data_IF_316927537196
#
_entry.id   IF_316927537196
#
_cell.length_a   1.000
_cell.length_b   1.000
_cell.length_c   1.000
_cell.angle_alpha   90.00
_cell.angle_beta   90.00
_cell.angle_gamma   90.00
#
_symmetry.space_group_name_H-M   'P 1'
#
loop_
_entity.id
_entity.type
_entity.pdbx_description
1 polymer ?
#
# COMPACT_ATOMS: atom_id res chain seq x y z
N UNK A 1 -15.59 38.75 9.62
CA UNK A 1 -15.25 37.69 9.63
C UNK A 1 -15.58 37.16 8.59
N UNK A 2 -14.34 36.89 7.62
CA UNK A 2 -13.91 36.14 6.58
C UNK A 2 -14.02 34.41 6.89
N UNK A 3 -14.77 33.74 5.92
CA UNK A 3 -14.87 32.26 5.75
C UNK A 3 -13.47 31.97 5.07
N UNK A 4 -12.53 31.63 5.73
CA UNK A 4 -11.40 30.92 4.73
C UNK A 4 -11.83 29.48 4.15
N UNK A 5 -11.92 29.39 2.90
CA UNK A 5 -12.05 28.71 2.03
C UNK A 5 -10.59 28.06 1.90
N UNK A 6 -10.50 26.49 2.17
CA UNK A 6 -9.62 25.65 2.27
C UNK A 6 -10.06 24.93 0.66
N UNK A 7 -8.63 26.08 0.18
CA UNK A 7 -8.41 25.50 -1.61
C UNK A 7 -7.65 23.69 -1.45
N UNK A 8 -8.95 22.64 -1.79
CA UNK A 8 -8.64 21.33 -2.07
C UNK A 8 -7.62 21.74 -3.56
N UNK A 9 -6.56 21.73 -3.43
CA UNK A 9 -5.64 21.00 -4.36
C UNK A 9 -5.55 19.83 -4.63
N UNK A 10 -6.37 19.37 -5.40
CA UNK A 10 -6.15 17.91 -6.13
C UNK A 10 -5.45 17.96 -7.49
N UNK A 11 -4.12 17.84 -7.05
CA UNK A 11 -3.21 17.16 -8.11
C UNK A 11 -3.52 15.85 -8.93
N UNK A 12 -4.15 16.16 -10.03
CA UNK A 12 -4.56 14.89 -11.20
C UNK A 12 -3.06 14.85 -11.65
N UNK A 13 -2.42 13.31 -11.02
CA UNK A 13 -1.25 13.10 -11.92
C UNK A 13 -1.67 12.35 -13.10
N UNK A 14 -1.86 12.79 -14.08
CA UNK A 14 -2.05 12.31 -15.78
C UNK A 14 -1.40 10.82 -15.43
N UNK A 15 -2.42 9.68 -15.95
CA UNK A 15 -1.79 8.34 -15.87
C UNK A 15 -1.29 8.68 -17.30
N UNK A 16 0.37 8.37 -17.41
CA UNK A 16 0.85 8.12 -18.33
C UNK A 16 1.11 6.71 -18.63
N UNK A 17 -0.13 5.96 -19.25
CA UNK A 17 0.14 4.37 -19.34
C UNK A 17 1.14 4.48 -20.50
N UNK A 18 2.19 3.41 -19.84
CA UNK A 18 3.32 2.97 -20.48
C UNK A 18 2.66 1.88 -20.67
N UNK A 19 2.08 1.26 -22.46
CA UNK A 19 1.77 0.37 -22.73
C UNK A 19 3.66 -0.58 -23.03
N UNK A 20 4.22 -1.04 -22.84
CA UNK A 20 5.20 -2.31 -22.58
C UNK A 20 4.27 -3.07 -23.38
N UNK A 21 4.67 -2.99 -24.67
CA UNK A 21 4.55 -4.14 -25.86
C UNK A 21 5.31 -5.39 -25.35
N UNK A 22 5.52 -6.31 -24.61
CA UNK A 22 6.22 -7.50 -24.40
C UNK A 22 6.07 -8.26 -25.54
N UNK A 23 6.90 -8.08 -27.00
CA UNK A 23 6.37 -9.24 -28.20
C UNK A 23 7.11 -10.49 -27.32
N UNK A 24 6.42 -11.67 -27.18
CA UNK A 24 7.05 -13.00 -27.07
C UNK A 24 8.01 -13.80 -27.89
N UNK A 25 8.88 -13.87 -27.79
CA UNK A 25 9.64 -14.53 -28.97
C UNK A 25 10.00 -16.12 -28.11
N UNK A 26 8.77 -16.77 -29.03
CA UNK A 26 9.21 -18.24 -28.73
C UNK A 26 8.50 -18.73 -27.41
N UNK A 27 7.25 -19.21 -27.28
CA UNK A 27 6.24 -20.32 -27.16
C UNK A 27 5.24 -20.43 -27.75
N UNK A 28 4.45 -21.63 -27.82
CA UNK A 28 3.00 -22.36 -28.00
C UNK A 28 2.44 -21.11 -27.21
N UNK A 29 1.47 -20.47 -27.84
CA UNK A 29 0.58 -19.48 -27.24
C UNK A 29 0.10 -19.48 -25.47
N UNK A 30 0.93 -18.99 -25.35
CA UNK A 30 0.57 -18.78 -24.14
C UNK A 30 -0.38 -17.49 -23.89
N UNK A 31 -1.73 -18.22 -23.34
CA UNK A 31 -2.79 -17.46 -23.03
C UNK A 31 -2.53 -16.14 -21.99
N UNK A 32 -2.78 -14.91 -22.06
CA UNK A 32 -1.91 -13.49 -21.88
C UNK A 32 -3.10 -13.23 -21.53
N UNK A 33 -3.65 -12.58 -20.67
CA UNK A 33 -4.47 -11.38 -20.31
C UNK A 33 -4.43 -10.53 -19.20
N UNK A 34 -4.43 -9.14 -19.67
CA UNK A 34 -4.02 -7.80 -19.11
C UNK A 34 -5.54 -7.29 -18.17
N UNK A 35 -4.99 -7.02 -17.02
CA UNK A 35 -6.63 -6.00 -16.57
C UNK A 35 -6.36 -5.18 -15.44
N UNK A 36 -7.88 -4.87 -15.00
CA UNK A 36 -7.12 -3.48 -13.82
C UNK A 36 -8.34 -3.58 -12.64
N UNK A 37 -7.82 -3.34 -11.79
CA UNK A 37 -7.91 -3.74 -10.38
C UNK A 37 -8.13 -2.25 -9.23
N UNK A 38 -9.14 -2.27 -8.79
CA UNK A 38 -9.26 -1.56 -7.20
C UNK A 38 -8.89 -2.64 -6.06
N UNK A 39 -8.06 -2.37 -5.42
CA UNK A 39 -7.78 -2.93 -3.92
C UNK A 39 -7.50 -1.90 -3.00
N UNK A 40 -7.76 -2.79 -1.98
CA UNK A 40 -6.62 -2.21 -0.30
C UNK A 40 -5.55 -1.39 -0.50
N UNK A 41 -5.17 -2.52 -1.83
CA UNK A 41 -3.45 -1.86 -2.45
C UNK A 41 -3.48 -0.68 -3.15
N UNK A 42 -4.38 -0.24 -3.77
CA UNK A 42 -4.26 1.30 -4.87
C UNK A 42 -5.33 0.44 -5.69
N UNK A 43 -4.93 1.40 -6.84
CA UNK A 43 -5.60 1.23 -7.86
C UNK A 43 -4.20 0.60 -8.85
N UNK A 44 -4.86 -0.93 -9.68
CA UNK A 44 -3.53 -1.11 -10.23
C UNK A 44 -3.69 -1.85 -11.84
N UNK A 45 -2.69 -2.14 -12.09
CA UNK A 45 -2.97 -3.27 -13.83
C UNK A 45 -2.14 -4.30 -13.48
N UNK A 46 -2.54 -5.16 -14.08
CA UNK A 46 -2.19 -6.72 -13.41
C UNK A 46 -2.11 -7.53 -15.21
N UNK A 47 -1.13 -8.18 -15.22
CA UNK A 47 -0.94 -9.28 -16.11
C UNK A 47 -0.70 -10.55 -15.41
N UNK A 48 -1.80 -11.19 -16.44
CA UNK A 48 -1.46 -13.10 -16.01
C UNK A 48 -1.47 -13.80 -17.16
N UNK A 49 -0.55 -15.13 -16.82
CA UNK A 49 0.13 -15.89 -18.07
C UNK A 49 -0.78 -17.10 -17.49
N UNK A 50 -1.11 -17.94 -18.41
CA UNK A 50 -1.86 -19.28 -18.20
C UNK A 50 -0.70 -20.36 -18.46
N UNK A 51 -0.48 -20.73 -16.87
CA UNK A 51 1.00 -21.87 -16.91
C UNK A 51 0.42 -23.00 -17.44
N UNK A 52 -0.54 -23.51 -16.91
CA UNK A 52 -1.38 -24.66 -17.19
C UNK A 52 -2.93 -25.01 -17.25
N UNK A 53 -3.72 -25.95 -17.26
CA UNK A 53 -5.54 -25.49 -17.01
C UNK A 53 -5.64 -25.21 -15.94
N UNK A 54 -4.88 -25.25 -15.11
CA UNK A 54 -5.29 -24.79 -13.35
C UNK A 54 -4.43 -23.77 -12.68
N UNK A 55 -3.42 -23.41 -13.44
CA UNK A 55 -2.05 -22.79 -12.71
C UNK A 55 -1.92 -21.35 -13.58
N UNK A 56 -2.20 -20.48 -13.23
CA UNK A 56 -1.55 -19.10 -13.30
C UNK A 56 -0.50 -18.46 -13.09
N UNK A 57 0.28 -17.66 -13.69
CA UNK A 57 0.99 -16.32 -12.74
C UNK A 57 0.17 -15.07 -13.32
N UNK A 58 0.31 -14.59 -11.95
CA UNK A 58 0.02 -12.79 -12.43
C UNK A 58 0.68 -12.30 -10.98
N UNK A 59 0.92 -11.25 -12.06
CA UNK A 59 1.74 -10.13 -11.51
C UNK A 59 1.34 -8.37 -11.99
N UNK A 60 1.36 -7.63 -11.07
CA UNK A 60 0.89 -6.18 -11.36
C UNK A 60 1.42 -5.26 -10.66
N UNK A 61 1.29 -3.81 -11.26
CA UNK A 61 1.57 -2.64 -9.89
C UNK A 61 0.32 -1.69 -9.21
N UNK A 62 0.04 -1.76 -8.27
CA UNK A 62 -0.49 -0.71 -7.24
C UNK A 62 -0.45 0.41 -7.00
N UNK A 63 -0.35 1.19 -6.76
CA UNK A 63 -0.33 2.68 -6.61
C UNK A 63 -1.14 3.28 -5.97
N UNK A 64 -1.88 3.96 -4.79
CA UNK A 64 -2.11 5.11 -3.94
C UNK A 64 -1.91 6.14 -3.27
N UNK A 65 -1.88 7.41 -3.38
CA UNK A 65 -1.45 8.19 -2.55
C UNK A 65 -2.99 9.17 -1.98
N UNK A 66 -2.82 9.41 -0.94
CA UNK A 66 -3.85 10.37 0.09
C UNK A 66 -2.75 11.24 0.44
N UNK A 67 -3.14 12.61 0.45
CA UNK A 67 -2.61 13.49 1.57
C UNK A 67 -3.73 14.20 2.18
N UNK A 68 -4.00 14.22 3.70
CA UNK A 68 -4.70 15.30 4.42
C UNK A 68 -4.00 16.31 5.24
N UNK A 69 -4.99 17.23 5.63
CA UNK A 69 -4.19 18.33 6.86
C UNK A 69 -5.31 18.49 7.67
N UNK A 70 -5.41 17.94 8.74
CA UNK A 70 -5.78 18.39 9.81
C UNK A 70 -5.59 19.47 10.93
N UNK A 71 -6.13 19.79 11.95
CA UNK A 71 -5.97 20.41 13.30
C UNK A 71 -6.14 20.05 14.56
N UNK A 72 -5.58 19.10 15.06
CA UNK A 72 -6.08 18.46 16.08
C UNK A 72 -5.40 19.51 17.35
N UNK A 73 -6.03 19.76 18.82
CA UNK A 73 -5.79 20.34 19.97
C UNK A 73 -5.22 21.64 19.08
N UNK A 74 -5.52 22.54 17.98
CA UNK A 74 -4.67 23.66 17.60
C UNK A 74 -3.22 23.41 16.94
N UNK A 75 -3.11 22.17 17.10
CA UNK A 75 -1.91 21.88 16.08
C UNK A 75 -2.04 21.21 14.56
N UNK A 76 -1.41 22.15 13.68
CA UNK A 76 -1.68 21.37 12.17
C UNK A 76 -0.74 20.24 11.92
N UNK A 77 -1.41 19.10 11.67
CA UNK A 77 -0.93 18.03 11.01
C UNK A 77 -1.03 18.25 10.18
N UNK A 78 -0.07 17.32 8.95
CA UNK A 78 -0.22 16.95 7.76
C UNK A 78 0.27 15.62 7.67
N UNK A 79 -0.61 14.33 6.90
CA UNK A 79 -0.44 13.34 6.98
C UNK A 79 0.10 12.69 5.28
N UNK A 80 0.65 12.01 4.87
CA UNK A 80 0.98 11.61 3.87
C UNK A 80 1.05 9.99 3.53
N UNK A 81 -0.49 9.56 2.59
CA UNK A 81 -0.18 7.79 2.71
C UNK A 81 0.39 7.59 1.53
N UNK A 82 0.96 6.92 1.15
CA UNK A 82 1.72 6.46 -0.22
C UNK A 82 1.72 5.14 0.07
N UNK A 83 0.94 4.55 -1.09
CA UNK A 83 0.85 3.09 -0.98
C UNK A 83 1.92 2.63 -2.62
N UNK A 84 2.29 1.72 -2.60
CA UNK A 84 3.27 0.99 -3.74
C UNK A 84 3.16 0.04 -3.45
N UNK A 85 3.04 -1.26 -4.52
CA UNK A 85 2.86 -2.51 -4.24
C UNK A 85 2.97 -3.54 -5.60
N UNK A 86 3.68 -3.82 -6.05
CA UNK A 86 3.92 -5.13 -6.91
C UNK A 86 4.08 -6.42 -6.28
N UNK A 87 2.59 -6.89 -6.46
CA UNK A 87 2.71 -8.61 -6.37
C UNK A 87 2.77 -9.52 -7.85
N UNK A 88 3.43 -10.68 -6.81
CA UNK A 88 3.95 -11.86 -7.57
C UNK A 88 3.10 -13.06 -7.18
N UNK A 89 2.11 -13.58 -7.91
CA UNK A 89 1.19 -14.55 -7.17
C UNK A 89 1.03 -15.70 -8.31
N UNK A 90 1.05 -16.91 -7.66
CA UNK A 90 0.41 -18.31 -8.06
C UNK A 90 -0.67 -18.45 -7.89
N UNK A 91 -1.63 -18.25 -8.65
CA UNK A 91 -3.18 -18.69 -8.79
C UNK A 91 -2.98 -20.02 -8.74
N UNK A 92 -4.26 -20.93 -8.65
CA UNK A 92 -4.35 -22.49 -8.23
C UNK A 92 -5.59 -22.58 -8.29
N UNK A 93 -6.03 -23.23 -9.54
CA UNK A 93 -7.50 -23.46 -9.66
C UNK A 93 -7.95 -24.85 -9.60
N UNK A 94 -8.27 -25.17 -8.09
CA UNK A 94 -8.86 -26.81 -7.75
C UNK A 94 -9.37 -27.27 -8.04
N UNK A 95 -10.75 -26.55 -9.00
CA UNK A 95 -11.98 -27.25 -8.93
C UNK A 95 -12.06 -26.97 -10.44
N UNK A 96 -12.53 -27.51 -11.59
CA UNK A 96 -12.85 -27.94 -13.03
C UNK A 96 -14.21 -28.00 -12.95
N UNK A 97 -14.99 -26.96 -12.24
CA UNK A 97 -16.49 -27.03 -12.46
C UNK A 97 -16.59 -25.48 -13.21
N UNK A 98 -16.12 -24.92 -13.88
CA UNK A 98 -15.92 -23.51 -14.58
C UNK A 98 -16.36 -22.09 -13.33
N UNK A 99 -16.29 -22.62 -11.97
CA UNK A 99 -16.34 -21.47 -11.37
C UNK A 99 -15.42 -20.46 -11.00
N UNK A 100 -13.84 -20.66 -10.91
CA UNK A 100 -12.87 -19.95 -11.77
C UNK A 100 -12.31 -19.49 -9.99
N UNK A 101 -13.31 -20.23 -8.53
CA UNK A 101 -12.38 -20.20 -7.67
C UNK A 101 -10.82 -20.49 -7.73
N UNK A 102 -10.69 -19.65 -7.31
CA UNK A 102 -8.55 -19.89 -6.57
C UNK A 102 -8.03 -20.01 -5.90
N UNK A 103 -6.71 -20.66 -5.64
CA UNK A 103 -6.64 -20.24 -3.89
C UNK A 103 -5.20 -19.40 -4.92
N UNK A 104 -4.30 -18.28 -4.17
CA UNK A 104 -3.48 -17.13 -4.40
C UNK A 104 -2.29 -17.63 -3.75
N UNK A 105 -1.25 -17.52 -3.46
CA UNK A 105 0.18 -17.47 -3.23
C UNK A 105 1.03 -16.54 -3.45
N UNK A 106 1.50 -16.37 -3.42
CA UNK A 106 3.25 -15.47 -3.74
C UNK A 106 3.55 -14.96 -2.88
N UNK A 107 4.33 -13.73 -3.23
CA UNK A 107 4.60 -12.34 -2.64
C UNK A 107 4.59 -11.09 -3.02
N UNK A 108 3.95 -10.13 -2.45
CA UNK A 108 3.60 -8.53 -2.36
C UNK A 108 5.26 -7.83 -2.43
N UNK A 109 5.67 -7.64 -3.19
CA UNK A 109 7.21 -6.34 -2.88
C UNK A 109 6.27 -4.83 -2.53
N UNK A 110 6.32 -4.43 -1.57
CA UNK A 110 5.93 -3.35 -0.64
C UNK A 110 6.87 -2.50 -0.73
N UNK A 111 6.27 -1.52 -1.16
CA UNK A 111 6.91 0.28 -0.60
C UNK A 111 6.36 1.28 -0.22
N UNK A 112 5.17 1.03 0.59
CA UNK A 112 4.03 1.28 1.58
C UNK A 112 4.61 2.30 2.61
N UNK A 113 4.76 3.20 2.47
CA UNK A 113 4.93 4.35 3.55
C UNK A 113 4.08 5.61 4.09
N UNK A 114 3.82 5.70 5.29
CA UNK A 114 2.68 7.06 5.93
C UNK A 114 3.67 7.48 6.46
N UNK A 115 4.40 8.88 6.33
CA UNK A 115 4.31 9.76 6.75
C UNK A 115 3.14 11.42 7.56
N UNK A 116 4.07 11.45 8.83
CA UNK A 116 3.43 12.18 9.62
C UNK A 116 4.02 13.31 9.66
N UNK A 117 3.79 14.94 9.53
CA UNK A 117 4.49 15.63 10.23
C UNK A 117 3.92 16.59 10.66
N UNK A 118 3.86 17.13 11.97
CA UNK A 118 3.42 18.07 13.04
C UNK A 118 4.24 19.30 12.54
N UNK A 119 3.59 20.40 12.42
CA UNK A 119 4.34 21.82 12.76
C UNK A 119 3.39 22.18 14.24
N UNK A 120 4.79 22.74 14.69
CA UNK A 120 4.51 23.90 16.18
C UNK A 120 3.30 23.98 16.65
N UNK A 121 2.12 23.97 17.85
CA UNK A 121 1.25 24.86 17.37
C UNK A 121 2.31 25.92 18.96
N UNK A 122 1.74 24.90 20.74
CA UNK A 122 2.94 25.44 21.33
C UNK A 122 3.61 24.55 22.54
N UNK A 123 2.89 22.61 21.96
CA UNK A 123 4.02 21.91 22.47
C UNK A 123 3.37 20.43 22.07
N UNK A 124 4.66 19.52 22.20
CA UNK A 124 4.75 18.21 21.84
C UNK A 124 4.95 17.41 23.28
N UNK A 125 4.03 16.48 23.39
CA UNK A 125 3.96 15.15 24.61
C UNK A 125 4.84 14.12 23.73
N UNK A 126 6.12 13.88 23.95
CA UNK A 126 6.92 13.17 23.60
C UNK A 126 7.89 11.91 24.59
N UNK A 127 7.26 10.93 24.37
CA UNK A 127 7.59 9.90 25.29
C UNK A 127 6.88 10.03 26.80
N UNK A 128 5.99 10.88 26.98
CA UNK A 128 5.43 11.39 28.02
C UNK A 128 5.96 12.85 28.73
N UNK A 129 6.79 13.36 28.16
CA UNK A 129 7.43 14.21 28.31
C UNK A 129 7.32 15.62 27.22
N UNK A 130 6.53 16.51 28.11
CA UNK A 130 6.62 17.83 27.78
C UNK A 130 7.57 18.78 27.02
N UNK A 131 7.82 18.84 25.45
CA UNK A 131 8.65 19.38 24.85
C UNK A 131 8.12 20.49 24.23
N UNK A 132 8.62 22.28 24.24
CA UNK A 132 8.32 23.31 23.77
C UNK A 132 8.46 23.46 22.07
N UNK A 133 7.55 23.73 21.14
CA UNK A 133 7.64 24.03 20.03
C UNK A 133 9.10 24.49 19.44
N UNK A 134 9.05 25.62 19.79
CA UNK A 134 10.34 26.66 19.71
C UNK A 134 12.05 25.89 19.75
N UNK A 135 11.96 24.26 20.36
CA UNK A 135 12.79 23.70 21.23
C UNK A 135 13.28 22.66 20.20
N UNK A 136 11.78 21.91 19.57
CA UNK A 136 11.74 20.55 18.80
C UNK A 136 11.52 21.02 17.21
N UNK A 137 11.09 22.09 17.45
CA UNK A 137 10.76 22.62 15.69
C UNK A 137 9.59 21.85 15.21
N UNK A 138 10.13 21.56 13.76
CA UNK A 138 9.37 20.48 12.64
C UNK A 138 9.67 18.95 13.58
N UNK A 139 8.34 18.14 13.69
CA UNK A 139 8.42 16.54 14.18
C UNK A 139 8.20 16.10 12.66
N UNK A 140 8.67 14.62 12.16
CA UNK A 140 8.31 14.19 11.50
C UNK A 140 8.42 12.73 12.19
N UNK A 141 7.56 12.13 11.37
CA UNK A 141 7.71 10.56 11.48
C UNK A 141 7.39 9.72 10.36
N UNK A 142 8.04 8.59 10.04
CA UNK A 142 7.75 7.52 9.07
C UNK A 142 7.63 6.69 9.53
N UNK A 143 6.80 5.79 9.01
CA UNK A 143 6.18 4.64 9.13
C UNK A 143 5.96 3.50 7.60
N UNK A 144 7.15 2.37 7.83
CA UNK A 144 7.35 1.89 6.93
C UNK A 144 7.16 0.17 7.16
N UNK A 145 6.98 -0.54 6.19
CA UNK A 145 6.85 -2.04 6.34
C UNK A 145 7.88 -2.53 5.68
N UNK A 146 7.76 -4.25 6.13
CA UNK A 146 8.93 -5.46 5.40
C UNK A 146 8.44 -5.21 3.57
N UNK A 147 9.47 -5.05 2.77
CA UNK A 147 9.66 -4.86 1.77
C UNK A 147 9.17 -6.25 1.15
N UNK A 148 9.17 -7.51 1.56
CA UNK A 148 8.70 -8.88 0.96
C UNK A 148 7.50 -9.27 2.27
N UNK A 149 6.50 -9.01 1.52
CA UNK A 149 5.25 -9.45 2.09
C UNK A 149 4.74 -11.11 1.85
N UNK A 150 5.15 -12.10 1.81
CA UNK A 150 4.09 -13.39 1.56
C UNK A 150 3.05 -12.89 1.58
N UNK A 151 1.89 -13.27 0.67
CA UNK A 151 0.65 -13.54 0.62
C UNK A 151 0.09 -14.96 0.39
N UNK A 152 -1.31 -15.33 0.97
CA UNK A 152 -1.86 -16.20 0.52
C UNK A 152 -3.54 -15.47 0.93
N UNK A 153 -4.27 -16.04 -0.30
CA UNK A 153 -5.87 -15.34 -0.65
C UNK A 153 -6.61 -16.96 -1.72
N UNK A 154 -7.79 -16.34 -1.31
CA UNK A 154 -8.78 -16.89 -2.21
C UNK A 154 -9.71 -15.86 -2.84
N UNK A 155 -9.56 -16.25 -4.76
CA UNK A 155 -10.57 -15.53 -5.44
C UNK A 155 -11.32 -15.69 -6.21
N UNK A 156 -12.25 -15.39 -7.18
CA UNK A 156 -12.76 -15.46 -7.96
C UNK A 156 -12.62 -15.35 -9.46
N UNK A 157 -13.03 -16.09 -10.41
CA UNK A 157 -12.55 -15.03 -12.08
C UNK A 157 -11.17 -16.18 -12.99
N UNK A 158 -11.27 -16.34 -14.00
CA UNK A 158 -10.23 -17.04 -14.35
C UNK A 158 -10.48 -16.32 -15.82
N UNK A 159 -9.47 -15.82 -16.51
CA UNK A 159 -9.82 -15.37 -17.39
C UNK A 159 -9.82 -15.95 -18.70
N UNK A 160 -8.93 -17.19 -18.18
CA UNK A 160 -8.64 -18.26 -19.69
C UNK A 160 -10.30 -19.23 -19.92
N UNK A 161 -11.03 -19.30 -18.90
CA UNK A 161 -11.83 -20.24 -18.86
C UNK A 161 -13.27 -19.65 -18.97
N UNK A 162 -13.31 -17.79 -19.28
CA UNK A 162 -14.50 -17.35 -19.28
C UNK A 162 -14.63 -17.57 -20.45
N UNK A 163 -16.36 -17.67 -21.29
CA UNK A 163 -16.52 -17.55 -22.40
C UNK A 163 -16.54 -16.21 -23.19
N UNK A 164 -16.22 -15.47 -22.64
CA UNK A 164 -16.10 -13.77 -23.21
C UNK A 164 -14.65 -13.57 -22.66
N UNK A 165 -13.89 -13.12 -23.89
CA UNK A 165 -12.67 -12.41 -23.76
C UNK A 165 -12.87 -11.47 -22.51
N UNK A 166 -13.56 -10.81 -22.20
CA UNK A 166 -14.00 -9.86 -20.74
C UNK A 166 -13.88 -10.91 -19.57
N UNK A 167 -13.40 -10.86 -18.55
CA UNK A 167 -13.68 -11.31 -17.27
C UNK A 167 -13.78 -10.65 -16.31
N UNK A 168 -14.57 -10.81 -14.93
CA UNK A 168 -14.40 -10.35 -14.13
C UNK A 168 -13.64 -11.22 -13.02
N UNK A 169 -12.93 -10.47 -11.78
CA UNK A 169 -12.45 -10.93 -10.92
C UNK A 169 -12.53 -10.09 -9.50
N UNK A 170 -12.53 -11.14 -8.94
CA UNK A 170 -12.28 -11.02 -6.59
C UNK A 170 -11.50 -11.74 -5.98
N UNK A 171 -10.63 -10.61 -5.19
CA UNK A 171 -9.49 -11.36 -4.47
C UNK A 171 -9.54 -11.69 -2.70
N UNK A 172 -9.64 -12.30 -1.89
CA UNK A 172 -9.64 -12.05 -0.54
C UNK A 172 -8.46 -12.34 0.39
N UNK A 173 -7.29 -11.81 0.74
CA UNK A 173 -6.30 -12.15 1.13
C UNK A 173 -5.49 -11.74 2.43
N UNK A 174 -4.84 -11.86 3.12
CA UNK A 174 -3.68 -11.55 3.81
C UNK A 174 -2.27 -11.46 3.40
N UNK A 175 -1.40 -10.19 3.65
CA UNK A 175 -0.33 -10.09 3.05
C UNK A 175 0.58 -10.16 4.80
N UNK A 176 1.48 -10.70 4.87
CA UNK A 176 2.67 -10.98 5.91
C UNK A 176 3.79 -9.69 5.61
N UNK A 177 3.01 -8.55 5.98
CA UNK A 177 3.92 -7.50 6.04
C UNK A 177 5.19 -7.17 6.95
N UNK A 178 5.15 -7.87 7.75
CA UNK A 178 5.77 -7.89 9.07
C UNK A 178 5.51 -6.79 9.90
N UNK A 179 6.63 -6.45 11.05
CA UNK A 179 6.05 -5.32 11.87
C UNK A 179 6.54 -4.06 11.27
N UNK A 180 5.58 -2.93 11.64
CA UNK A 180 6.36 -1.60 11.28
C UNK A 180 7.42 -1.15 12.19
N UNK A 181 8.66 -0.29 10.86
CA UNK A 181 9.49 0.53 11.32
C UNK A 181 8.79 1.90 11.20
N UNK A 182 9.16 2.11 12.51
CA UNK A 182 8.88 3.73 12.78
C UNK A 182 10.09 4.44 13.01
N UNK A 183 10.48 5.58 12.65
CA UNK A 183 11.62 6.29 13.26
C UNK A 183 10.82 8.06 12.91
N UNK A 184 11.09 8.64 13.76
CA UNK A 184 10.81 10.26 14.09
C UNK A 184 12.05 10.53 14.16
N UNK A 185 11.88 12.71 13.41
CA UNK A 185 13.10 13.56 14.04
C UNK A 185 12.65 14.53 13.92
N UNK A 186 13.10 15.80 14.76
CA UNK A 186 12.87 16.74 15.27
C UNK A 186 14.19 17.44 14.62
N UNK A 187 13.48 18.90 14.07
CA UNK A 187 14.61 19.94 13.29
C UNK A 187 15.14 21.01 14.47
N UNK A 188 14.15 21.30 15.62
CA UNK A 188 14.96 22.17 16.50
C UNK A 188 15.80 21.78 17.61
N UNK A 189 16.71 22.72 18.31
CA UNK A 189 17.84 22.61 19.14
C UNK A 189 17.63 21.70 20.03
N UNK A 190 16.34 20.76 20.64
CA UNK A 190 16.67 20.25 21.14
C UNK A 190 16.83 18.62 20.81
N UNK A 191 16.93 18.37 19.39
CA UNK A 191 16.99 17.20 18.72
C UNK A 191 18.05 16.35 18.94
N UNK A 192 19.36 17.53 19.42
CA UNK A 192 20.56 16.35 19.89
C UNK A 192 21.13 16.67 20.98
N UNK A 193 20.08 16.48 21.98
CA UNK A 193 19.58 15.96 23.63
C UNK A 193 19.11 15.06 23.90
N UNK A 194 20.24 13.96 24.41
CA UNK A 194 20.31 12.41 24.99
C UNK A 194 18.97 12.02 25.24
N UNK A 195 18.35 13.25 26.17
CA UNK A 195 17.34 12.91 27.36
C UNK A 195 15.97 12.91 26.25
N UNK A 196 16.45 13.81 25.08
CA UNK A 196 15.07 14.30 24.13
C UNK A 196 15.31 12.50 23.16
N UNK A 197 16.16 12.30 22.91
CA UNK A 197 16.27 11.35 21.97
C UNK A 197 16.01 9.97 22.82
N UNK A 198 16.39 9.36 23.98
CA UNK A 198 15.40 8.52 24.68
C UNK A 198 14.23 8.35 24.94
N UNK A 199 13.28 9.87 25.06
CA UNK A 199 12.28 9.97 24.96
C UNK A 199 11.66 9.69 23.23
N UNK A 200 12.10 10.26 22.21
CA UNK A 200 11.89 10.17 21.07
C UNK A 200 11.82 8.56 20.61
N UNK A 201 12.49 8.03 21.12
CA UNK A 201 13.04 6.38 20.91
C UNK A 201 11.48 5.55 21.70
N UNK A 202 11.40 6.11 22.76
CA UNK A 202 10.03 5.74 23.61
C UNK A 202 8.77 5.84 23.24
N UNK A 203 8.82 6.76 22.45
CA UNK A 203 7.32 7.13 21.72
C UNK A 203 7.50 6.42 20.50
N UNK A 204 8.34 6.36 19.37
CA UNK A 204 8.64 5.15 18.03
C UNK A 204 8.02 3.99 18.57
N UNK A 205 8.32 3.46 19.79
CA UNK A 205 8.10 1.87 20.21
C UNK A 205 6.76 1.61 20.69
N UNK A 206 6.07 3.09 21.40
CA UNK A 206 4.82 3.06 21.30
C UNK A 206 3.95 2.83 20.03
N UNK A 207 4.61 3.50 19.38
CA UNK A 207 3.58 3.44 18.26
C UNK A 207 3.75 2.25 17.39
N UNK A 208 5.12 1.54 17.49
CA UNK A 208 5.64 0.52 16.68
C UNK A 208 4.28 -0.62 17.20
N UNK A 209 3.90 -1.05 18.94
CA UNK A 209 3.81 -1.30 19.65
C UNK A 209 1.84 -1.05 19.13
N UNK A 210 1.27 -0.62 18.77
CA UNK A 210 0.02 -0.08 18.87
C UNK A 210 -0.21 -0.02 17.25
N UNK A 211 0.76 -0.02 16.71
CA UNK A 211 0.47 -0.43 14.77
C UNK A 211 0.85 -2.29 14.71
N UNK A 212 1.27 -3.31 15.55
CA UNK A 212 1.63 -4.43 15.73
C UNK A 212 0.10 -4.92 14.56
N UNK A 213 -0.89 -5.00 14.67
CA UNK A 213 -1.89 -5.64 13.94
C UNK A 213 -1.87 -4.99 12.54
N UNK A 214 -0.63 -4.45 12.23
CA UNK A 214 -1.02 -3.42 10.81
C UNK A 214 -0.19 -4.78 10.07
N UNK A 215 1.17 -5.55 10.68
CA UNK A 215 1.45 -6.86 10.38
C UNK A 215 0.99 -7.63 9.53
N UNK A 216 -0.39 -7.82 9.42
CA UNK A 216 -1.44 -8.73 8.60
C UNK A 216 -1.58 -8.29 7.92
N UNK A 217 -1.80 -7.51 6.94
CA UNK A 217 -2.42 -6.62 5.99
C UNK A 217 -3.99 -7.30 4.96
N UNK A 218 -4.79 -6.97 5.42
CA UNK A 218 -5.97 -7.48 4.40
C UNK A 218 -6.14 -7.05 2.65
N UNK A 219 -6.07 -7.74 1.75
CA UNK A 219 -5.95 -7.48 0.67
C UNK A 219 -7.47 -7.79 0.03
N UNK A 220 -8.10 -7.07 0.03
CA UNK A 220 -8.85 -6.82 -0.71
C UNK A 220 -9.35 -6.40 -2.20
N UNK A 221 -9.93 -7.20 -3.43
CA UNK A 221 -9.54 -6.61 -4.36
C UNK A 221 -10.76 -6.98 -5.71
N UNK A 222 -10.99 -6.40 -6.51
CA UNK A 222 -12.07 -6.61 -7.64
C UNK A 222 -11.73 -5.91 -8.81
N UNK A 223 -12.00 -6.68 -10.06
CA UNK A 223 -11.50 -6.03 -11.43
C UNK A 223 -12.18 -6.60 -12.18
N UNK A 224 -11.38 -6.05 -13.61
CA UNK A 224 -11.69 -7.15 -15.06
C UNK A 224 -10.48 -7.49 -15.48
N UNK A 225 -10.23 -7.97 -16.47
CA UNK A 225 -9.72 -8.21 -17.40
C UNK A 225 -10.03 -8.81 -18.68
N UNK A 226 -9.12 -8.36 -19.89
CA UNK A 226 -9.22 -9.29 -21.29
C UNK A 226 -8.33 -10.23 -21.68
N UNK A 227 -8.81 -11.11 -22.23
CA UNK A 227 -7.62 -12.06 -22.85
C UNK A 227 -7.24 -11.69 -24.24
N UNK A 228 -6.23 -11.55 -24.08
CA UNK A 228 -5.76 -11.39 -25.76
C UNK A 228 -5.90 -12.84 -26.70
#
# INVERSE_FOLDING_TARGET
MPHNLVKRTATLWSLLACTAIVTPACANAADIAGGLKASTLGAGAEVTLGLTSDLNLRSGLYVFSYGASTHKSGIPFAYDLNLRSLPVLLDWFPLDDGSGFRISSGVIINNNKYTANAEPADSYDIGGVKYRADQTGKLTGDVTFGKLAPYVGIGWGNPFTAESRLSFSFDLGIAFQGKPDVSMAATGPVAADPAFQTNLQQEENDIKNEMDAFKYYPVISAGIAYRF
#
